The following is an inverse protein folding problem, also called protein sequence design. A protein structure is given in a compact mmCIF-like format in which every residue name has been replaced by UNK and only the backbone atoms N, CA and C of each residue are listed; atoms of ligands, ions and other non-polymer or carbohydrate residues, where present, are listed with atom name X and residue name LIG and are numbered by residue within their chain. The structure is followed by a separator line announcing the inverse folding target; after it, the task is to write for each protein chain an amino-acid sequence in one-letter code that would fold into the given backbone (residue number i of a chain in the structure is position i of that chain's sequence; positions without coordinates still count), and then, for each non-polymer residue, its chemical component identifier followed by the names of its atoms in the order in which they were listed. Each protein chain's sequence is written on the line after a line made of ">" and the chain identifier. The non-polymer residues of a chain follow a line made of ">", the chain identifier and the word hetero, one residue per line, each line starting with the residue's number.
data_IF_658224697911
#
_entry.id   IF_658224697911
#
_cell.length_a   1.000
_cell.length_b   1.000
_cell.length_c   1.000
_cell.angle_alpha   90.00
_cell.angle_beta   90.00
_cell.angle_gamma   90.00
#
_symmetry.space_group_name_H-M   'P 1'
#
loop_
_entity.id
_entity.type
_entity.pdbx_description
1 polymer ?
#
# COMPACT_ATOMS: atom_id res chain seq x y z
N UNK A 1 3.14 -31.16 16.09
CA UNK A 1 4.43 -31.37 15.72
C UNK A 1 5.52 -30.47 15.24
N UNK A 2 6.85 -30.35 15.87
CA UNK A 2 7.53 -30.07 15.06
C UNK A 2 7.93 -29.53 13.72
N UNK A 3 7.37 -30.06 12.49
CA UNK A 3 7.79 -30.42 11.30
C UNK A 3 6.57 -29.70 10.96
N UNK A 4 5.36 -29.55 11.60
CA UNK A 4 4.30 -29.26 10.95
C UNK A 4 4.43 -27.49 11.47
N UNK A 5 5.09 -26.93 13.05
CA UNK A 5 5.27 -25.80 13.14
C UNK A 5 6.43 -24.70 11.99
N UNK A 6 7.09 -25.71 11.67
CA UNK A 6 8.59 -25.22 10.54
C UNK A 6 7.55 -24.89 8.93
N UNK A 7 6.80 -25.87 8.73
CA UNK A 7 5.82 -25.70 7.33
C UNK A 7 5.49 -24.81 7.66
N UNK A 8 4.49 -24.34 8.55
CA UNK A 8 3.52 -23.24 8.95
C UNK A 8 4.64 -21.86 8.31
N UNK A 9 5.65 -21.75 9.52
CA UNK A 9 6.28 -20.48 9.46
C UNK A 9 7.11 -20.54 7.83
N UNK A 10 7.26 -21.18 7.17
CA UNK A 10 7.39 -21.06 5.99
C UNK A 10 6.49 -21.05 4.76
N UNK A 11 5.49 -21.14 4.92
CA UNK A 11 4.49 -20.80 4.70
C UNK A 11 4.22 -19.56 4.36
N UNK A 12 4.05 -19.00 6.11
CA UNK A 12 3.82 -17.60 6.27
C UNK A 12 4.75 -16.37 5.71
N UNK A 13 5.87 -16.75 5.95
CA UNK A 13 7.01 -16.40 5.08
C UNK A 13 7.54 -16.17 3.67
N UNK A 14 6.82 -17.25 3.24
CA UNK A 14 6.10 -16.92 1.30
C UNK A 14 5.19 -15.46 0.96
N UNK A 15 4.48 -14.90 1.76
CA UNK A 15 3.28 -14.20 1.89
C UNK A 15 3.32 -13.14 2.45
N UNK A 16 4.67 -12.94 3.12
CA UNK A 16 4.20 -12.46 4.30
C UNK A 16 5.21 -11.16 4.49
N UNK A 17 5.51 -9.99 4.57
CA UNK A 17 6.98 -9.41 4.23
C UNK A 17 7.42 -9.66 5.75
N UNK A 18 8.62 -9.40 5.85
CA UNK A 18 9.49 -10.07 7.12
C UNK A 18 9.61 -9.19 7.93
N UNK A 19 9.85 -8.06 7.52
CA UNK A 19 10.01 -6.34 8.74
C UNK A 19 8.85 -6.25 8.92
N UNK A 20 7.18 -5.74 8.88
CA UNK A 20 6.74 -5.10 8.80
C UNK A 20 5.34 -6.60 9.10
N UNK A 21 5.66 -7.84 9.01
CA UNK A 21 4.74 -8.84 8.85
C UNK A 21 3.22 -8.82 8.49
N UNK A 22 3.28 -7.47 7.60
CA UNK A 22 1.99 -7.67 6.31
C UNK A 22 2.37 -8.95 5.03
N UNK A 23 1.10 -8.69 4.50
CA UNK A 23 1.10 -8.98 3.32
C UNK A 23 2.22 -8.91 2.29
N UNK A 24 3.17 -10.00 1.54
CA UNK A 24 3.76 -9.45 0.56
C UNK A 24 3.12 -8.86 -0.58
N UNK A 25 3.71 -8.78 -2.17
CA UNK A 25 3.81 -8.57 -3.09
C UNK A 25 2.66 -10.26 -4.42
N UNK A 26 3.08 -11.12 -3.87
CA UNK A 26 2.58 -11.97 -3.72
C UNK A 26 1.17 -12.21 -3.19
N UNK A 27 1.13 -11.82 -2.27
CA UNK A 27 -0.14 -11.99 -1.43
C UNK A 27 -1.14 -11.39 -1.53
N UNK A 28 -0.49 -10.07 -1.87
CA UNK A 28 -1.51 -8.87 -2.17
C UNK A 28 -2.34 -9.32 -3.82
N UNK A 29 -1.26 -9.96 -4.75
CA UNK A 29 -1.67 -9.93 -6.04
C UNK A 29 -2.78 -10.75 -6.07
N UNK A 30 -2.59 -12.08 -5.31
CA UNK A 30 -3.27 -13.52 -4.86
C UNK A 30 -5.15 -12.63 -4.71
N UNK A 31 -4.79 -11.53 -3.54
CA UNK A 31 -6.24 -11.16 -2.67
C UNK A 31 -6.73 -10.29 -4.13
N UNK A 32 -5.93 -9.42 -4.94
CA UNK A 32 -6.22 -8.35 -5.98
C UNK A 32 -7.11 -9.21 -6.98
N UNK A 33 -6.39 -10.61 -7.53
CA UNK A 33 -6.83 -11.18 -8.25
C UNK A 33 -8.59 -11.95 -8.17
N UNK A 34 -8.66 -12.02 -6.66
CA UNK A 34 -10.24 -12.61 -6.11
C UNK A 34 -10.78 -11.52 -6.22
N UNK A 35 -10.55 -10.24 -5.43
CA UNK A 35 -11.60 -9.16 -5.60
C UNK A 35 -12.12 -8.82 -6.86
N UNK A 36 -10.96 -9.15 -7.91
CA UNK A 36 -11.39 -8.71 -9.38
C UNK A 36 -12.74 -9.50 -9.89
N UNK A 37 -12.49 -10.90 -9.30
CA UNK A 37 -13.31 -12.11 -9.69
C UNK A 37 -14.58 -11.78 -9.00
N UNK A 38 -14.98 -11.12 -7.90
CA UNK A 38 -15.84 -10.90 -7.37
C UNK A 38 -16.49 -9.61 -8.13
N UNK A 39 -15.68 -8.80 -7.95
CA UNK A 39 -16.11 -7.20 -8.67
C UNK A 39 -17.24 -7.32 -9.92
N UNK A 40 -16.26 -8.88 -10.74
CA UNK A 40 -16.93 -9.33 -12.19
C UNK A 40 -18.39 -9.98 -11.52
N UNK A 41 -18.66 -9.92 -10.59
CA UNK A 41 -19.98 -11.23 -10.62
C UNK A 41 -21.18 -10.33 -9.69
N UNK A 42 -20.77 -8.93 -9.44
CA UNK A 42 -21.36 -7.73 -8.98
C UNK A 42 -21.74 -6.40 -9.55
N UNK A 43 -22.52 -6.06 -10.06
CA UNK A 43 -22.86 -5.14 -11.31
C UNK A 43 -22.22 -3.31 -10.19
N UNK A 44 -21.72 -2.66 -10.85
CA UNK A 44 -21.49 -1.63 -10.14
C UNK A 44 -20.59 -1.36 -9.77
N UNK A 45 -20.20 -2.42 -9.15
CA UNK A 45 -18.91 -2.69 -7.70
C UNK A 45 -17.48 -2.49 -8.60
N UNK A 46 -16.50 -2.21 -8.16
CA UNK A 46 -15.47 -1.44 -8.15
C UNK A 46 -14.21 -1.93 -6.88
N UNK A 47 -12.80 -2.11 -6.89
CA UNK A 47 -11.79 -2.25 -6.30
C UNK A 47 -11.13 -1.04 -6.69
N UNK A 48 -10.23 -0.68 -5.54
CA UNK A 48 -8.89 0.38 -5.86
C UNK A 48 -8.23 -0.31 -5.03
N UNK A 49 -6.59 0.24 -5.51
CA UNK A 49 -5.86 -0.21 -5.42
C UNK A 49 -4.84 1.75 -5.08
N UNK A 50 -4.12 1.57 -3.93
CA UNK A 50 -3.26 2.83 -3.32
C UNK A 50 -2.04 2.17 -2.94
N UNK A 51 -0.70 2.87 -3.92
CA UNK A 51 0.21 2.65 -4.08
C UNK A 51 0.67 3.66 -3.42
N UNK A 52 1.65 3.73 -2.10
CA UNK A 52 1.72 4.76 -1.28
C UNK A 52 3.64 4.29 -1.24
N UNK A 53 4.40 5.46 -1.49
CA UNK A 53 5.71 5.86 -1.38
C UNK A 53 5.80 7.13 -0.77
N UNK A 54 7.43 6.55 0.62
CA UNK A 54 7.56 7.79 1.43
C UNK A 54 8.61 8.63 0.42
N UNK A 55 8.39 9.73 0.47
CA UNK A 55 9.23 10.13 -0.15
C UNK A 55 10.41 10.89 0.23
N UNK A 56 11.33 10.46 1.45
CA UNK A 56 12.36 11.43 2.09
C UNK A 56 12.90 10.03 3.06
N UNK A 57 12.86 8.89 2.56
CA UNK A 57 12.65 7.38 3.40
C UNK A 57 14.23 7.19 3.17
N UNK A 58 15.06 7.58 2.09
CA UNK A 58 16.55 6.64 1.68
C UNK A 58 17.23 8.22 2.86
N UNK A 59 16.55 9.71 2.90
CA UNK A 59 16.98 10.17 3.53
C UNK A 59 17.05 9.79 5.16
N UNK A 60 16.55 9.43 5.64
CA UNK A 60 16.52 9.02 6.92
C UNK A 60 17.47 7.77 6.69
N UNK A 61 17.72 7.14 5.66
CA UNK A 61 18.32 5.23 5.78
C UNK A 61 20.04 5.99 5.91
N UNK A 62 20.07 7.24 5.39
CA UNK A 62 21.62 7.83 5.33
C UNK A 62 21.93 8.40 6.06
N UNK A 63 21.03 8.86 7.01
CA UNK A 63 21.21 9.87 8.05
C UNK A 63 21.23 9.60 9.64
N UNK A 64 20.20 8.43 9.75
CA UNK A 64 20.20 7.80 10.72
C UNK A 64 20.63 5.94 11.45
N UNK A 65 20.57 5.74 9.74
CA UNK A 65 21.04 4.04 9.42
C UNK A 65 19.88 3.08 9.57
N UNK A 66 20.28 1.64 8.78
CA UNK A 66 19.14 1.21 8.11
C UNK A 66 18.12 0.71 9.18
N UNK A 67 18.89 0.33 10.53
CA UNK A 67 17.57 0.26 12.12
C UNK A 67 16.72 1.35 12.51
N UNK A 68 17.36 2.31 12.25
CA UNK A 68 16.19 3.49 12.66
C UNK A 68 15.22 3.65 11.36
N UNK A 69 15.29 3.39 10.10
CA UNK A 69 14.50 3.19 9.17
C UNK A 69 13.84 2.16 9.35
N UNK A 70 14.25 0.99 9.74
CA UNK A 70 13.15 -0.51 9.61
C UNK A 70 12.48 -0.23 10.93
N UNK A 71 12.71 0.41 11.63
CA UNK A 71 11.74 0.80 13.01
C UNK A 71 10.63 1.63 12.63
N UNK A 72 10.89 2.96 11.59
CA UNK A 72 10.11 3.89 10.89
C UNK A 72 8.96 3.12 10.23
N UNK A 73 9.83 2.03 8.95
CA UNK A 73 8.64 1.36 8.34
C UNK A 73 7.51 0.35 9.19
N UNK A 74 8.10 -0.12 10.49
CA UNK A 74 6.90 -0.84 11.49
C UNK A 74 6.36 0.07 11.98
N UNK A 75 6.86 1.29 12.13
CA UNK A 75 5.21 2.48 12.70
C UNK A 75 4.54 3.16 11.92
N UNK A 76 5.27 3.09 10.32
CA UNK A 76 4.45 3.64 9.64
C UNK A 76 3.52 2.17 9.54
N UNK A 77 3.56 1.16 9.00
CA UNK A 77 2.85 -0.08 9.07
C UNK A 77 1.23 0.04 9.55
N UNK A 78 1.82 0.08 10.97
CA UNK A 78 0.84 0.15 12.28
C UNK A 78 0.14 1.35 12.04
N UNK A 79 0.42 2.60 11.88
CA UNK A 79 -0.37 3.86 11.53
C UNK A 79 -1.20 3.30 10.85
N UNK A 80 -0.50 3.25 9.19
CA UNK A 80 -1.48 3.11 8.34
C UNK A 80 -2.60 1.78 8.29
N UNK A 81 -2.39 0.88 9.43
CA UNK A 81 -3.49 -0.49 9.02
C UNK A 81 -4.60 0.36 10.37
N UNK A 82 -4.38 0.99 11.25
CA UNK A 82 -5.53 1.45 11.81
C UNK A 82 -6.12 2.52 11.13
N UNK A 83 -6.05 2.64 9.88
CA UNK A 83 -6.70 3.67 9.01
C UNK A 83 -7.52 2.89 8.18
N UNK A 84 -7.47 1.64 8.49
CA UNK A 84 -8.35 0.37 7.38
C UNK A 84 -9.71 -0.23 7.58
N UNK A 85 -10.34 -0.62 7.33
CA UNK A 85 -11.61 -1.43 7.71
C UNK A 85 -10.31 -2.96 7.61
N UNK A 86 -11.49 -3.30 8.15
CA UNK A 86 -10.54 -5.07 8.48
C UNK A 86 -10.53 -5.77 6.99
N UNK A 87 -11.80 -5.58 6.43
CA UNK A 87 -12.05 -5.82 4.58
C UNK A 87 -10.70 -5.68 3.95
N UNK A 88 -10.34 -4.18 3.90
CA UNK A 88 -9.51 -3.59 3.34
C UNK A 88 -7.47 -4.46 3.56
N UNK A 89 -6.93 -4.61 2.87
CA UNK A 89 -5.60 -5.23 2.91
C UNK A 89 -4.50 -4.31 2.67
N UNK A 90 -3.34 -4.40 3.47
CA UNK A 90 -1.83 -3.50 3.58
C UNK A 90 -1.41 -4.57 3.48
N UNK A 91 -0.35 -3.72 1.94
CA UNK A 91 0.82 -4.71 1.95
C UNK A 91 2.07 -4.14 2.29
N UNK A 92 2.99 -4.93 1.78
CA UNK A 92 4.59 -3.79 2.08
C UNK A 92 4.94 -4.79 0.69
N UNK A 93 5.42 -4.49 -0.86
CA UNK A 93 6.22 -4.80 -1.61
C UNK A 93 7.27 -4.80 -1.51
N UNK A 94 8.08 -4.12 -0.44
CA UNK A 94 9.58 -3.82 -0.82
C UNK A 94 10.50 -2.24 -0.16
N UNK A 95 11.15 -2.10 0.16
CA UNK A 95 11.70 -0.48 0.69
C UNK A 95 10.56 0.03 1.17
N UNK A 96 10.11 1.54 0.80
CA UNK A 96 8.90 2.25 1.29
C UNK A 96 8.18 1.96 0.68
N UNK A 97 7.70 1.11 0.27
CA UNK A 97 6.37 0.59 -0.73
C UNK A 97 5.54 0.38 0.13
N UNK A 98 4.44 0.79 0.06
CA UNK A 98 2.92 0.29 0.84
C UNK A 98 2.07 -0.01 -0.23
N UNK A 99 1.13 -0.98 -0.62
CA UNK A 99 0.11 -0.91 -1.16
C UNK A 99 -0.98 -1.59 -0.43
N UNK A 100 -2.29 -0.61 -1.20
CA UNK A 100 -3.72 -0.82 0.10
C UNK A 100 -4.69 -1.37 -1.17
N UNK A 101 -5.43 -2.70 -0.76
CA UNK A 101 -6.77 -2.69 -1.39
C UNK A 101 -7.85 -2.31 -0.64
N UNK A 102 -8.90 -2.02 -1.27
CA UNK A 102 -10.06 -1.36 -0.52
C UNK A 102 -10.95 -2.30 -2.03
N UNK A 103 -11.78 -3.18 -1.09
CA UNK A 103 -12.79 -4.22 -1.79
C UNK A 103 -14.42 -2.90 -1.92
N UNK A 104 -14.90 -3.48 -2.62
CA UNK A 104 -16.77 -3.94 -2.54
C UNK A 104 -16.81 -1.98 -2.61
N UNK A 105 -16.49 -1.12 -3.47
CA UNK A 105 -16.66 0.31 -3.53
C UNK A 105 -17.40 0.73 -5.07
N UNK A 106 -18.60 1.83 -4.91
CA UNK A 106 -19.16 2.52 -5.50
C UNK A 106 -18.40 3.22 -6.88
N UNK A 107 -17.44 4.19 -6.38
CA UNK A 107 -16.68 5.17 -6.93
C UNK A 107 -15.50 5.40 -6.35
N UNK A 108 -14.72 6.47 -6.98
CA UNK A 108 -13.69 6.65 -6.23
C UNK A 108 -13.37 7.28 -4.76
N UNK A 109 -14.42 7.95 -4.55
CA UNK A 109 -14.47 8.82 -3.47
C UNK A 109 -14.28 8.24 -1.99
N UNK A 110 -14.22 6.73 -1.82
CA UNK A 110 -14.10 5.69 -1.02
C UNK A 110 -12.13 5.85 -0.98
N UNK A 111 -11.76 5.79 -1.97
CA UNK A 111 -10.18 5.45 -2.11
C UNK A 111 -10.08 6.88 -1.76
N UNK A 112 -10.56 8.36 -2.29
CA UNK A 112 -9.59 9.75 -1.76
C UNK A 112 -9.74 9.61 -0.53
N UNK A 113 -10.86 9.43 0.22
CA UNK A 113 -10.54 9.78 1.19
C UNK A 113 -9.64 9.01 2.18
N UNK A 114 -8.98 7.73 2.50
CA UNK A 114 -8.21 7.14 2.81
C UNK A 114 -7.21 7.42 2.25
N UNK A 115 -6.87 7.75 1.27
CA UNK A 115 -5.50 8.36 1.06
C UNK A 115 -5.29 9.75 1.39
N UNK A 116 -5.99 10.49 1.79
CA UNK A 116 -6.04 11.51 2.47
C UNK A 116 -6.02 11.66 4.03
N UNK A 117 -6.41 10.54 4.07
CA UNK A 117 -6.47 9.83 5.51
C UNK A 117 -5.18 9.33 5.93
N UNK A 118 -4.64 8.46 4.96
CA UNK A 118 -3.31 7.63 5.31
C UNK A 118 -1.97 9.70 5.13
N UNK A 119 -2.09 10.59 4.31
CA UNK A 119 -1.29 11.12 3.80
C UNK A 119 -1.44 12.39 5.17
N UNK A 120 -2.36 12.53 5.56
CA UNK A 120 -2.47 13.47 7.13
C UNK A 120 -1.85 12.73 8.18
N UNK A 121 -2.05 11.41 8.16
CA UNK A 121 -1.12 10.48 9.44
C UNK A 121 -0.18 10.69 9.26
N UNK A 122 0.54 10.32 7.37
CA UNK A 122 1.91 10.05 7.97
C UNK A 122 2.73 12.01 8.09
N UNK A 123 1.72 12.98 8.21
CA UNK A 123 2.61 14.23 8.26
C UNK A 123 2.33 14.15 9.80
N UNK A 124 1.64 13.36 10.78
CA UNK A 124 2.23 13.52 12.15
C UNK A 124 3.53 12.74 12.11
N UNK A 125 3.82 13.44 13.16
CA UNK A 125 5.56 12.80 13.96
C UNK A 125 5.34 11.54 14.09
N UNK A 126 6.34 10.85 13.85
CA UNK A 126 6.60 9.20 14.61
C UNK A 126 7.99 9.43 15.61
N UNK A 127 7.78 9.00 16.94
CA UNK A 127 8.45 8.70 17.59
C UNK A 127 9.80 7.90 17.48
N UNK A 128 11.07 8.30 17.61
CA UNK A 128 12.07 7.34 17.29
C UNK A 128 13.35 7.66 18.32
N UNK A 129 13.43 6.80 19.72
CA UNK A 129 14.86 7.41 20.45
C UNK A 129 14.52 9.02 20.80
N UNK A 130 13.44 8.97 21.08
CA UNK A 130 13.15 10.78 21.04
C UNK A 130 13.40 11.40 20.14
N UNK A 131 13.48 11.10 19.40
CA UNK A 131 13.59 12.01 17.98
C UNK A 131 11.98 11.84 17.25
N UNK A 132 11.69 13.06 16.84
CA UNK A 132 10.62 13.49 15.91
C UNK A 132 10.25 13.05 14.42
N UNK A 133 10.44 11.83 14.01
CA UNK A 133 10.63 11.79 12.28
C UNK A 133 9.27 11.88 11.51
N UNK A 134 9.37 12.90 10.13
CA UNK A 134 8.04 12.83 9.47
C UNK A 134 8.27 11.61 7.98
N UNK A 135 7.11 11.15 7.79
CA UNK A 135 7.29 10.19 6.84
C UNK A 135 6.44 10.64 5.51
N UNK A 136 6.88 11.57 5.11
CA UNK A 136 5.74 12.03 3.88
C UNK A 136 5.50 11.26 2.70
N UNK A 137 4.14 11.49 1.81
CA UNK A 137 4.46 9.76 1.40
C UNK A 137 3.20 10.61 -0.28
N UNK A 138 3.65 9.40 -1.18
CA UNK A 138 3.05 9.90 -2.56
C UNK A 138 1.95 9.04 -3.02
N UNK A 139 1.01 9.35 -3.23
CA UNK A 139 0.00 8.38 -3.38
C UNK A 139 -0.87 7.98 -4.70
N UNK A 140 -1.01 6.95 -5.07
CA UNK A 140 -1.13 7.09 -6.16
C UNK A 140 -2.65 5.95 -6.00
N UNK A 141 -3.37 5.84 -7.20
CA UNK A 141 -5.08 5.58 -6.52
C UNK A 141 -5.17 4.82 -7.92
N UNK A 142 -5.48 3.99 -8.34
CA UNK A 142 -5.99 3.32 -9.84
C UNK A 142 -7.01 2.40 -9.01
N UNK A 143 -7.94 2.19 -10.04
CA UNK A 143 -9.51 2.06 -9.75
C UNK A 143 -9.64 0.56 -10.81
N UNK A 144 -10.26 -0.76 -10.10
CA UNK A 144 -10.50 -1.42 -11.12
C UNK A 144 -11.99 -1.75 -11.05
N UNK A 145 -12.95 -2.59 -12.10
CA UNK A 145 -13.68 -2.85 -12.31
C UNK A 145 -14.27 -4.02 -12.94
N UNK A 146 -15.14 -4.80 -13.28
CA UNK A 146 -15.24 -5.99 -13.95
C UNK A 146 -14.89 -6.32 -15.48
N UNK A 147 -13.92 -4.62 -15.65
CA UNK A 147 -13.40 -4.15 -17.27
C UNK A 147 -11.85 -4.74 -17.23
N UNK A 148 -11.28 -4.77 -15.70
CA UNK A 148 -10.12 -4.83 -15.17
C UNK A 148 -9.53 -6.41 -15.86
N UNK A 149 -8.57 -6.46 -16.51
CA UNK A 149 -8.16 -7.66 -17.02
C UNK A 149 -7.21 -8.43 -16.55
N UNK A 150 -6.07 -8.17 -15.52
CA UNK A 150 -5.37 -8.21 -14.90
C UNK A 150 -5.27 -7.49 -13.69
N UNK A 151 -4.62 -8.13 -12.08
CA UNK A 151 -4.30 -7.51 -11.54
C UNK A 151 -2.83 -6.48 -11.76
N UNK A 152 -2.10 -6.99 -12.38
CA UNK A 152 -0.88 -6.45 -12.42
C UNK A 152 -1.24 -4.73 -13.63
N UNK A 153 -2.37 -5.21 -14.12
CA UNK A 153 -2.42 -4.00 -15.03
C UNK A 153 -2.98 -2.60 -13.97
N UNK A 154 -3.65 -3.24 -12.93
CA UNK A 154 -4.42 -2.12 -11.90
C UNK A 154 -3.09 -1.46 -10.70
N UNK A 155 -2.22 -2.55 -10.73
CA UNK A 155 -1.15 -1.72 -10.03
C UNK A 155 0.05 -0.94 -10.68
N UNK A 156 -0.20 -1.31 -12.00
CA UNK A 156 0.77 0.14 -13.06
C UNK A 156 0.23 1.26 -12.90
N UNK A 157 -1.08 1.03 -13.15
CA UNK A 157 -1.91 2.02 -13.04
C UNK A 157 -1.70 3.01 -11.62
N UNK A 158 -2.38 2.45 -10.30
CA UNK A 158 -2.17 2.85 -9.22
C UNK A 158 -0.37 3.49 -9.41
N UNK A 159 0.54 2.96 -9.80
CA UNK A 159 2.05 3.40 -9.60
C UNK A 159 2.57 3.96 -10.30
N UNK A 160 2.18 4.35 -11.92
CA UNK A 160 1.76 5.55 -12.73
C UNK A 160 1.38 6.97 -11.69
N UNK A 161 0.25 6.57 -11.44
CA UNK A 161 -0.05 7.92 -10.78
C UNK A 161 0.45 8.35 -9.81
N UNK A 162 0.91 6.86 -8.38
CA UNK A 162 1.67 7.51 -7.58
C UNK A 162 3.46 8.09 -7.79
N UNK A 163 3.51 7.62 -8.98
CA UNK A 163 4.97 8.14 -9.90
C UNK A 163 4.28 9.62 -10.10
N UNK A 164 3.13 10.15 -10.77
CA UNK A 164 3.11 11.64 -11.15
C UNK A 164 2.73 12.47 -9.69
N UNK A 165 2.13 11.77 -8.90
CA UNK A 165 2.47 12.37 -7.20
C UNK A 165 3.62 13.30 -7.10
N UNK A 166 4.43 12.22 -7.09
CA UNK A 166 5.68 12.05 -6.66
C UNK A 166 6.41 13.13 -7.30
N UNK A 167 6.19 13.31 -8.43
CA UNK A 167 6.59 14.38 -9.19
C UNK A 167 6.40 15.83 -8.77
N UNK A 168 5.68 15.98 -8.21
CA UNK A 168 4.49 17.42 -7.62
C UNK A 168 4.89 17.43 -6.44
N UNK A 169 5.43 16.23 -5.38
CA UNK A 169 5.91 16.35 -3.93
C UNK A 169 4.67 15.98 -3.09
N UNK A 170 4.49 15.28 -2.74
CA UNK A 170 4.20 14.76 -1.38
C UNK A 170 2.59 14.92 -1.49
N UNK A 171 1.89 14.63 -2.71
CA UNK A 171 0.45 14.52 -2.88
C UNK A 171 -0.26 13.03 -3.27
N UNK A 172 -1.57 13.12 -3.80
CA UNK A 172 -2.11 12.01 -4.06
C UNK A 172 -2.13 12.23 -5.30
N UNK A 173 -2.68 11.41 -6.28
CA UNK A 173 -2.73 11.40 -7.62
C UNK A 173 -4.41 10.45 -7.79
N UNK A 174 -5.37 10.37 -8.28
CA UNK A 174 -6.14 9.24 -9.15
C UNK A 174 -5.62 8.97 -10.52
N UNK A 175 -5.88 7.77 -10.86
CA UNK A 175 -5.22 7.57 -12.52
C UNK A 175 -5.75 8.04 -13.29
N UNK A 176 -5.40 8.56 -14.27
CA UNK A 176 -6.40 8.34 -15.71
C UNK A 176 -5.20 8.15 -16.74
N UNK A 177 -5.72 7.76 -17.62
CA UNK A 177 -4.94 7.17 -19.14
C UNK A 177 -4.19 8.11 -19.48
N UNK A 178 -4.49 9.30 -19.30
CA UNK A 178 -3.53 10.37 -19.84
C UNK A 178 -2.34 10.41 -19.45
N UNK A 179 -2.16 9.87 -17.77
CA UNK A 179 -0.88 9.76 -17.28
C UNK A 179 0.14 9.03 -18.07
N UNK A 180 -0.08 7.98 -19.20
CA UNK A 180 0.75 7.28 -19.88
C UNK A 180 1.82 8.25 -21.46
N UNK A 181 0.76 9.26 -21.47
CA UNK A 181 1.34 10.41 -22.50
C UNK A 181 2.38 11.34 -21.60
#
# INVERSE_FOLDING_TARGET
>A
TERKALEERLEHRAFHDYLTDLPNRQLFVDRLRKALDRTRRKKGRKVAVLFTDLDEFKIINDSLGHEAGDVLLKLVAQRLRRCLRPEDSLARFGGDEFVVLIEDIEGPEVAVRVAERFSEELKRPFLLEGRELFAPSSIGIGLGDARTKTPEALLMDADTAMYRAKEVGGTLRVFDPDMYK
#
